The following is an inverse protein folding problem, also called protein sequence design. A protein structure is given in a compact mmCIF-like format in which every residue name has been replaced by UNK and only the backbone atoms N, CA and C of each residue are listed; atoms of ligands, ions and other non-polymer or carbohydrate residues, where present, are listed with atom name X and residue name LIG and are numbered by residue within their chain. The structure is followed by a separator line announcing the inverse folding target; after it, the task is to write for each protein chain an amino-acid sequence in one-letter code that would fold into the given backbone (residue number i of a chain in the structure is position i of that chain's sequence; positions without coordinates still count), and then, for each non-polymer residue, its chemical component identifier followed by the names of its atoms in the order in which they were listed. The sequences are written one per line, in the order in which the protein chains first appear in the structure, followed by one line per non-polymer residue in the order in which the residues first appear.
data_IF_494600045539
#
_entry.id   IF_494600045539
#
_cell.length_a   1.000
_cell.length_b   1.000
_cell.length_c   1.000
_cell.angle_alpha   90.00
_cell.angle_beta   90.00
_cell.angle_gamma   90.00
#
_symmetry.space_group_name_H-M   'P 1'
#
loop_
_entity.id
_entity.type
_entity.pdbx_description
1 polymer ?
#
# COMPACT_ATOMS: atom_id res chain seq x y z
N UNK A 1 -15.38 -16.18 12.37
CA UNK A 1 -15.11 -17.58 11.96
C UNK A 1 -14.66 -17.96 10.63
N UNK A 2 -14.73 -17.11 10.00
CA UNK A 2 -13.42 -16.91 8.27
C UNK A 2 -12.26 -16.18 8.55
N UNK A 3 -11.93 -15.63 9.95
CA UNK A 3 -10.40 -15.47 9.81
C UNK A 3 -9.67 -16.50 10.73
N UNK A 4 -10.86 -17.22 11.68
CA UNK A 4 -9.86 -18.38 11.97
C UNK A 4 -9.99 -19.73 11.11
N UNK A 5 -10.84 -19.64 10.38
CA UNK A 5 -11.09 -20.92 9.09
C UNK A 5 -9.75 -20.26 8.38
N UNK A 6 -9.61 -19.24 8.20
CA UNK A 6 -8.36 -18.56 7.17
C UNK A 6 -6.84 -19.03 8.25
N UNK A 7 -6.89 -18.71 9.09
CA UNK A 7 -5.45 -18.86 10.00
C UNK A 7 -5.39 -20.43 9.75
N UNK A 8 -6.41 -21.21 10.48
CA UNK A 8 -6.20 -22.98 10.72
C UNK A 8 -5.76 -23.41 9.60
N UNK A 9 -6.44 -22.62 7.91
CA UNK A 9 -6.03 -23.20 6.58
C UNK A 9 -4.82 -22.86 6.89
N UNK A 10 -3.95 -21.99 6.59
CA UNK A 10 -2.72 -21.33 6.53
C UNK A 10 -1.41 -21.92 7.64
N UNK A 11 -1.86 -21.79 9.17
CA UNK A 11 -1.36 -22.72 9.59
C UNK A 11 -1.19 -24.77 9.13
N UNK A 12 -1.63 -24.65 8.49
CA UNK A 12 -1.52 -26.27 7.13
C UNK A 12 -1.16 -26.74 6.42
N UNK A 13 -0.71 -25.20 5.96
CA UNK A 13 0.15 -24.58 4.48
C UNK A 13 -1.03 -24.84 3.31
N UNK A 14 -2.22 -25.06 3.64
CA UNK A 14 -3.49 -24.72 2.61
C UNK A 14 -3.59 -23.36 2.25
N UNK A 15 -2.86 -22.99 1.04
CA UNK A 15 -3.26 -21.60 1.01
C UNK A 15 -4.59 -21.07 -0.20
N UNK A 16 -4.25 -22.07 -1.10
CA UNK A 16 -5.55 -22.29 -2.42
C UNK A 16 -7.23 -21.92 -1.47
N UNK A 17 -7.67 -22.92 -0.99
CA UNK A 17 -9.07 -22.05 -0.39
C UNK A 17 -8.77 -20.80 0.24
N UNK A 18 -8.30 -20.33 1.01
CA UNK A 18 -7.96 -19.19 1.40
C UNK A 18 -8.10 -17.84 0.32
N UNK A 19 -7.25 -18.16 -0.47
CA UNK A 19 -7.03 -17.02 -1.72
C UNK A 19 -8.27 -16.79 -2.44
N UNK A 20 -8.69 -18.04 -2.57
CA UNK A 20 -9.91 -18.10 -3.54
C UNK A 20 -11.46 -17.95 -3.22
N UNK A 21 -11.23 -17.86 -1.58
CA UNK A 21 -12.80 -17.43 -0.67
C UNK A 21 -12.79 -16.23 -0.86
N UNK A 22 -12.24 -15.08 -1.41
CA UNK A 22 -12.55 -13.67 -1.46
C UNK A 22 -13.46 -13.95 -3.12
N UNK A 23 -13.13 -14.63 -3.91
CA UNK A 23 -14.07 -14.85 -5.35
C UNK A 23 -15.35 -14.39 -5.25
N UNK A 24 -16.33 -15.27 -4.36
CA UNK A 24 -17.49 -15.90 -4.37
C UNK A 24 -18.31 -14.27 -3.59
N UNK A 25 -17.59 -13.86 -2.45
CA UNK A 25 -17.69 -13.04 -1.48
C UNK A 25 -17.81 -11.93 -2.50
N UNK A 26 -16.75 -11.24 -3.27
CA UNK A 26 -17.10 -10.13 -4.49
C UNK A 26 -17.92 -10.05 -5.45
N UNK A 27 -18.23 -11.49 -6.14
CA UNK A 27 -18.98 -11.90 -6.85
C UNK A 27 -20.72 -11.26 -6.37
N UNK A 28 -20.56 -12.11 -5.06
CA UNK A 28 -22.04 -11.37 -4.40
C UNK A 28 -22.19 -10.29 -4.03
N UNK A 29 -21.24 -9.50 -3.87
CA UNK A 29 -21.03 -7.99 -3.40
C UNK A 29 -21.29 -7.11 -4.29
N UNK A 30 -20.68 -7.26 -5.85
CA UNK A 30 -21.24 -6.73 -6.81
C UNK A 30 -22.48 -6.61 -7.00
N UNK A 31 -22.91 -8.45 -7.52
CA UNK A 31 -24.80 -8.14 -7.53
C UNK A 31 -25.50 -7.72 -6.78
N UNK A 32 -24.91 -7.85 -5.41
CA UNK A 32 -25.82 -6.86 -4.48
C UNK A 32 -25.79 -5.49 -4.57
N UNK A 33 -24.80 -4.87 -5.16
CA UNK A 33 -24.71 -3.15 -5.71
C UNK A 33 -25.63 -3.41 -6.78
N UNK A 34 -25.40 -3.83 -7.73
CA UNK A 34 -26.34 -3.81 -9.24
C UNK A 34 -28.06 -3.76 -8.45
N UNK A 35 -28.13 -4.73 -7.92
CA UNK A 35 -29.39 -4.90 -7.09
C UNK A 35 -29.93 -3.87 -6.39
N UNK A 36 -29.23 -3.83 -5.43
CA UNK A 36 -29.81 -2.14 -4.30
C UNK A 36 -29.83 -1.58 -5.24
N UNK A 37 -28.91 -0.70 -6.27
CA UNK A 37 -28.93 0.71 -6.86
C UNK A 37 -30.47 0.36 -8.17
N UNK A 38 -30.96 -0.62 -8.15
CA UNK A 38 -32.23 -0.72 -8.95
C UNK A 38 -33.23 -0.83 -8.42
N UNK A 39 -33.54 -1.39 -7.82
CA UNK A 39 -34.66 -1.78 -6.80
C UNK A 39 -34.71 -0.51 -5.12
N UNK A 40 -34.07 -1.44 -4.08
CA UNK A 40 -33.85 -0.41 -3.01
C UNK A 40 -32.37 -0.81 -2.46
N UNK A 41 -32.19 0.28 -0.99
CA UNK A 41 -30.99 0.03 -0.70
C UNK A 41 -30.86 -0.99 0.76
N UNK A 42 -32.29 -1.84 0.72
CA UNK A 42 -31.91 -2.64 2.06
C UNK A 42 -31.55 -3.99 1.33
N UNK A 43 -31.49 -3.94 -0.01
CA UNK A 43 -31.08 -5.38 -0.90
C UNK A 43 -29.54 -5.05 -0.94
N UNK A 44 -29.04 -4.18 -0.96
CA UNK A 44 -27.19 -3.94 -0.50
C UNK A 44 -26.74 -4.37 1.01
N UNK A 45 -27.54 -4.50 1.56
CA UNK A 45 -27.28 -4.01 2.95
C UNK A 45 -27.41 -6.71 3.48
N UNK A 46 -28.30 -6.87 3.21
CA UNK A 46 -28.81 -8.42 2.76
C UNK A 46 -27.48 -9.13 2.07
N UNK A 47 -27.41 -8.49 0.99
CA UNK A 47 -26.36 -9.23 -0.60
C UNK A 47 -25.51 -9.05 0.31
N UNK A 48 -25.04 -8.00 1.34
CA UNK A 48 -23.58 -7.95 1.88
C UNK A 48 -23.68 -8.70 2.94
N UNK A 49 -24.41 -9.54 3.50
CA UNK A 49 -24.93 -10.22 4.60
C UNK A 49 -24.64 -11.47 3.89
N UNK A 50 -25.51 -11.66 2.95
CA UNK A 50 -25.21 -12.96 2.16
C UNK A 50 -23.77 -13.18 1.58
N UNK A 51 -22.94 -12.71 1.71
CA UNK A 51 -21.84 -12.11 0.39
C UNK A 51 -20.63 -13.28 1.61
N UNK A 52 -20.68 -12.45 3.06
CA UNK A 52 -20.18 -13.01 4.17
C UNK A 52 -20.18 -14.86 4.18
N UNK A 53 -21.81 -14.61 4.56
CA UNK A 53 -22.22 -16.21 4.33
C UNK A 53 -21.44 -17.33 3.20
N UNK A 54 -21.88 -16.56 2.02
CA UNK A 54 -21.01 -17.53 1.18
C UNK A 54 -19.72 -17.88 0.95
N UNK A 55 -18.99 -16.74 1.47
CA UNK A 55 -18.00 -16.54 1.90
C UNK A 55 -17.25 -18.22 2.93
N UNK A 56 -18.04 -17.91 4.22
CA UNK A 56 -18.33 -19.19 5.34
C UNK A 56 -18.30 -20.19 4.38
N UNK A 57 -19.45 -20.22 4.16
CA UNK A 57 -19.59 -21.79 3.08
C UNK A 57 -18.96 -22.40 1.95
N UNK A 58 -18.11 -21.57 1.35
CA UNK A 58 -16.88 -22.07 0.71
C UNK A 58 -16.03 -22.38 1.87
N UNK A 59 -15.28 -21.85 2.60
CA UNK A 59 -14.47 -22.38 3.66
C UNK A 59 -14.56 -23.59 4.17
N UNK A 60 -16.01 -23.65 4.93
CA UNK A 60 -16.45 -25.71 5.45
C UNK A 60 -15.80 -26.27 4.55
N UNK A 61 -16.07 -26.51 3.35
CA UNK A 61 -15.46 -27.82 2.63
C UNK A 61 -13.95 -28.13 2.48
N UNK A 62 -12.68 -27.07 2.83
CA UNK A 62 -11.79 -27.58 2.88
C UNK A 62 -11.90 -27.91 4.84
N UNK A 63 -11.99 -26.94 5.54
CA UNK A 63 -12.11 -27.25 6.90
C UNK A 63 -12.62 -28.61 7.33
N UNK A 64 -13.98 -28.89 6.82
CA UNK A 64 -14.63 -30.51 7.03
C UNK A 64 -13.44 -31.69 6.78
N UNK A 65 -12.62 -31.19 5.24
CA UNK A 65 -11.85 -32.22 4.83
C UNK A 65 -10.72 -32.74 5.74
N UNK A 66 -9.83 -31.50 6.18
CA UNK A 66 -9.04 -31.49 7.74
C UNK A 66 -9.87 -31.94 9.23
N UNK A 67 -10.91 -32.65 9.04
CA UNK A 67 -11.70 -32.70 10.17
C UNK A 67 -11.81 -31.82 11.31
N UNK A 68 -11.22 -30.95 11.31
CA UNK A 68 -11.22 -29.91 12.51
C UNK A 68 -13.19 -29.50 12.81
N UNK A 69 -13.02 -29.78 14.25
CA UNK A 69 -14.22 -30.15 14.86
C UNK A 69 -14.00 -28.81 15.57
N UNK A 70 -15.06 -27.52 15.66
CA UNK A 70 -15.34 -26.83 16.57
C UNK A 70 -15.78 -27.04 17.94
N UNK A 71 -15.02 -27.09 19.25
CA UNK A 71 -16.20 -27.33 20.05
C UNK A 71 -15.33 -26.08 20.66
N UNK A 72 -16.55 -24.98 21.32
CA UNK A 72 -17.13 -24.35 22.40
C UNK A 72 -16.63 -24.69 23.41
N UNK A 73 -15.13 -24.05 24.14
CA UNK A 73 -14.67 -24.13 25.45
C UNK A 73 -14.44 -22.78 25.67
N UNK A 74 -15.14 -22.43 27.04
CA UNK A 74 -15.41 -21.71 27.70
C UNK A 74 -14.07 -21.78 28.91
N UNK A 75 -13.47 -22.20 28.70
CA UNK A 75 -12.03 -22.36 29.96
C UNK A 75 -11.28 -21.06 30.18
N UNK A 76 -11.40 -19.69 30.49
CA UNK A 76 -10.18 -18.83 30.88
C UNK A 76 -9.17 -19.26 31.78
N UNK A 77 -9.44 -20.60 32.26
CA UNK A 77 -8.11 -20.97 33.05
C UNK A 77 -7.02 -21.04 32.43
N UNK A 78 -7.32 -21.61 30.96
CA UNK A 78 -6.44 -22.38 30.30
C UNK A 78 -5.62 -21.31 29.71
N UNK A 79 -4.17 -21.78 29.99
CA UNK A 79 -2.61 -21.74 29.87
C UNK A 79 -2.74 -20.86 27.87
N UNK A 80 -2.75 -21.25 27.20
CA UNK A 80 -3.09 -20.63 25.55
C UNK A 80 -3.86 -19.61 25.65
N UNK A 81 -5.21 -19.76 26.27
CA UNK A 81 -5.74 -18.32 26.35
C UNK A 81 -5.14 -17.15 27.06
N UNK A 82 -4.76 -17.64 28.64
CA UNK A 82 -4.02 -16.04 29.14
C UNK A 82 -3.09 -15.47 27.99
N UNK A 83 -2.21 -16.59 27.25
CA UNK A 83 -1.40 -16.48 26.03
C UNK A 83 -1.89 -15.05 25.08
N UNK A 84 -2.59 -16.24 24.76
CA UNK A 84 -3.93 -15.35 23.77
C UNK A 84 -3.91 -13.84 23.78
N UNK A 85 -4.07 -13.67 25.03
CA UNK A 85 -4.80 -12.43 25.26
C UNK A 85 -3.86 -11.56 25.67
N UNK A 86 -2.55 -11.85 26.23
CA UNK A 86 -1.45 -11.21 26.51
C UNK A 86 -0.64 -10.70 25.22
N UNK A 87 -0.90 -11.38 24.06
CA UNK A 87 -0.27 -11.04 22.64
C UNK A 87 -1.48 -10.19 22.36
N UNK A 88 -2.87 -10.22 22.63
CA UNK A 88 -4.00 -9.28 21.95
C UNK A 88 -3.95 -8.03 22.50
N UNK A 89 -3.73 -7.76 23.38
CA UNK A 89 -3.65 -6.38 23.86
C UNK A 89 -2.34 -5.09 23.13
N UNK A 90 -1.35 -5.60 22.82
CA UNK A 90 -0.49 -4.64 22.37
C UNK A 90 -0.75 -4.73 20.70
N UNK A 91 -1.62 -5.94 20.02
CA UNK A 91 -2.06 -5.79 18.70
C UNK A 91 -2.98 -4.81 18.70
N UNK A 92 -4.03 -4.71 19.76
CA UNK A 92 -5.16 -4.23 19.85
C UNK A 92 -4.63 -2.48 20.13
N UNK A 93 -3.96 -2.25 20.45
CA UNK A 93 -3.29 -1.10 20.87
C UNK A 93 -2.93 -0.29 19.63
N UNK A 94 -2.17 -1.24 18.54
CA UNK A 94 -1.62 -0.60 17.48
C UNK A 94 -2.30 -0.67 16.84
N UNK A 95 -3.39 -1.64 16.17
CA UNK A 95 -4.74 -1.12 15.17
C UNK A 95 -5.32 0.03 15.93
N UNK A 96 -6.04 0.07 16.98
CA UNK A 96 -6.44 1.28 17.56
C UNK A 96 -5.88 2.39 17.27
N UNK A 97 -4.67 2.85 17.65
CA UNK A 97 -3.90 3.69 17.49
C UNK A 97 -4.47 4.05 15.22
N UNK A 98 -4.12 3.52 14.70
CA UNK A 98 -4.21 3.73 13.48
C UNK A 98 -5.73 4.19 12.86
N UNK A 99 -6.88 3.36 13.76
CA UNK A 99 -8.36 3.75 13.09
C UNK A 99 -8.43 4.61 13.75
N UNK A 100 -8.21 5.18 15.16
CA UNK A 100 -8.07 7.09 15.31
C UNK A 100 -7.93 7.89 14.80
N UNK A 101 -6.56 7.56 14.29
CA UNK A 101 -6.09 8.56 13.15
C UNK A 101 -6.79 8.72 11.98
N UNK A 102 -7.44 7.43 11.40
CA UNK A 102 -8.61 7.60 10.33
C UNK A 102 -10.10 8.16 10.96
N UNK A 103 -10.15 8.23 11.77
CA UNK A 103 -11.53 8.66 12.47
C UNK A 103 -11.15 10.42 12.80
N UNK A 104 -10.19 10.75 13.08
CA UNK A 104 -9.88 12.27 13.20
C UNK A 104 -9.58 12.77 11.45
N UNK A 105 -8.93 11.76 10.62
CA UNK A 105 -9.08 12.29 9.45
C UNK A 105 -10.40 12.85 8.71
N UNK A 106 -11.31 11.49 9.20
CA UNK A 106 -12.86 11.82 8.85
C UNK A 106 -13.53 12.91 9.34
N UNK A 107 -13.62 13.11 10.65
CA UNK A 107 -13.86 14.39 11.28
C UNK A 107 -13.28 15.48 10.72
N UNK A 108 -12.20 15.69 10.69
CA UNK A 108 -12.18 16.79 9.81
C UNK A 108 -12.09 17.17 8.44
N UNK A 109 -12.06 16.15 7.40
CA UNK A 109 -12.82 16.13 6.46
C UNK A 109 -14.43 16.64 6.24
N UNK A 110 -15.19 15.82 7.22
CA UNK A 110 -16.59 15.96 7.65
C UNK A 110 -17.22 17.68 7.58
N UNK A 111 -16.05 18.72 8.28
CA UNK A 111 -16.08 19.52 8.55
C UNK A 111 -15.69 20.70 7.64
N UNK A 112 -14.79 20.18 7.02
CA UNK A 112 -14.29 21.13 6.10
C UNK A 112 -14.92 21.23 4.98
N UNK A 113 -16.15 20.47 3.77
CA UNK A 113 -16.56 20.88 3.10
C UNK A 113 -18.08 19.05 2.72
N UNK A 114 -18.76 19.32 1.87
CA UNK A 114 -19.69 18.33 1.97
C UNK A 114 -18.48 17.22 1.09
N UNK A 115 -18.60 15.60 1.20
CA UNK A 115 -18.28 14.91 0.26
C UNK A 115 -16.85 14.76 0.55
N UNK A 116 -16.34 15.37 2.00
CA UNK A 116 -14.90 15.42 1.66
C UNK A 116 -14.32 13.99 2.36
N UNK A 117 -15.10 13.83 2.91
CA UNK A 117 -14.94 12.12 3.71
C UNK A 117 -14.45 11.07 2.50
N UNK A 118 -15.63 10.90 1.62
CA UNK A 118 -15.93 10.47 0.21
C UNK A 118 -14.21 10.52 -0.82
N UNK A 119 -14.16 12.04 -0.73
CA UNK A 119 -12.51 11.97 -1.39
C UNK A 119 -11.44 11.82 -1.00
N UNK A 120 -11.57 11.51 0.45
CA UNK A 120 -10.17 11.45 0.95
C UNK A 120 -10.44 9.95 0.64
N UNK A 121 -11.23 9.13 1.22
CA UNK A 121 -11.86 7.62 0.80
C UNK A 121 -11.42 6.78 -0.77
N UNK A 122 -12.07 8.07 -1.83
CA UNK A 122 -11.48 7.50 -3.30
C UNK A 122 -9.75 7.55 -3.47
N UNK A 123 -9.62 9.32 -2.87
CA UNK A 123 -8.00 9.10 -3.23
C UNK A 123 -7.44 7.94 -2.67
N UNK A 124 -7.29 7.81 -1.28
CA UNK A 124 -6.56 6.96 -0.76
C UNK A 124 -6.60 5.35 -1.11
N UNK A 125 -7.49 4.98 -1.62
CA UNK A 125 -8.21 3.69 -2.40
C UNK A 125 -7.32 3.40 -3.52
N UNK A 126 -7.03 4.66 -4.30
CA UNK A 126 -5.90 4.51 -5.65
C UNK A 126 -4.31 4.24 -4.60
N UNK A 127 -4.04 5.08 -3.77
CA UNK A 127 -2.72 5.05 -3.35
C UNK A 127 -2.57 3.36 -2.81
N UNK A 128 -3.66 3.00 -1.79
CA UNK A 128 -3.39 1.55 -1.35
C UNK A 128 -3.45 0.61 -2.47
N UNK A 129 -4.53 1.28 -3.87
CA UNK A 129 -4.03 -0.10 -4.95
C UNK A 129 -2.67 -0.06 -5.29
N UNK A 130 -2.36 0.93 -5.29
CA UNK A 130 -0.59 1.26 -5.92
C UNK A 130 -0.12 0.45 -4.27
N UNK A 131 0.14 0.67 -3.38
CA UNK A 131 0.77 -0.24 -2.52
C UNK A 131 0.67 -1.95 -2.65
N UNK A 132 -0.67 -2.50 -2.68
CA UNK A 132 -0.89 -3.86 -2.04
C UNK A 132 -0.95 -4.11 -3.77
N UNK A 133 -0.37 -3.63 -4.89
CA UNK A 133 -0.33 -4.62 -5.99
C UNK A 133 0.94 -4.26 -6.39
N UNK A 134 1.93 -3.28 -6.05
CA UNK A 134 3.20 -3.51 -6.35
C UNK A 134 4.38 -3.25 -5.06
N UNK A 135 4.11 -2.68 -4.36
CA UNK A 135 5.09 -2.95 -2.83
C UNK A 135 4.86 -4.08 -2.27
N UNK A 136 3.60 -4.49 -2.39
CA UNK A 136 3.54 -5.83 -1.39
C UNK A 136 4.32 -7.27 -2.29
N UNK A 137 4.05 -7.16 -3.43
CA UNK A 137 4.83 -8.54 -4.09
C UNK A 137 6.54 -8.23 -4.35
N UNK A 138 7.10 -6.78 -4.52
CA UNK A 138 8.42 -6.49 -4.12
C UNK A 138 9.03 -7.25 -2.73
N UNK A 139 7.95 -6.58 -1.76
CA UNK A 139 8.24 -6.96 -0.48
C UNK A 139 8.18 -8.71 -0.05
N UNK A 140 7.27 -9.20 -0.48
CA UNK A 140 7.11 -10.69 -0.69
C UNK A 140 8.24 -10.99 -1.48
N UNK A 141 8.79 -10.87 -2.37
CA UNK A 141 9.91 -11.30 -3.09
C UNK A 141 11.24 -11.15 -2.37
N UNK A 142 11.52 -9.96 -1.68
CA UNK A 142 12.53 -9.73 -1.24
C UNK A 142 12.74 -10.10 0.18
N UNK A 143 11.54 -9.88 0.82
CA UNK A 143 11.96 -10.55 2.41
C UNK A 143 13.08 -11.84 2.93
N UNK A 144 12.06 -12.79 1.93
CA UNK A 144 13.13 -13.94 2.47
C UNK A 144 14.12 -14.46 2.01
N UNK A 145 14.96 -13.32 1.44
CA UNK A 145 16.40 -13.53 1.05
C UNK A 145 17.11 -12.72 1.99
N UNK A 146 16.41 -11.39 2.20
CA UNK A 146 16.93 -11.05 3.69
C UNK A 146 16.98 -11.93 5.20
N UNK A 147 15.89 -12.04 5.25
CA UNK A 147 16.07 -12.84 6.82
C UNK A 147 16.77 -14.06 6.45
N UNK A 148 17.01 -14.92 5.24
CA UNK A 148 18.15 -16.12 4.76
C UNK A 148 19.49 -15.39 5.35
N UNK A 149 19.88 -14.45 4.37
CA UNK A 149 20.94 -13.60 4.59
C UNK A 149 21.35 -13.58 6.22
N UNK A 150 20.49 -13.02 7.21
CA UNK A 150 20.23 -12.53 8.58
C UNK A 150 21.08 -13.71 9.44
N UNK A 151 20.08 -15.21 8.53
CA UNK A 151 20.40 -16.71 9.26
C UNK A 151 21.58 -16.94 9.44
N UNK A 152 22.27 -16.44 8.07
CA UNK A 152 23.60 -16.81 8.22
C UNK A 152 24.99 -16.35 8.45
N UNK A 153 24.03 -15.29 8.87
CA UNK A 153 25.38 -14.26 9.92
C UNK A 153 25.84 -13.36 8.50
N UNK A 154 25.46 -13.01 7.44
CA UNK A 154 25.84 -12.46 6.29
C UNK A 154 25.47 -11.17 6.33
N UNK A 155 25.84 -10.33 7.21
CA UNK A 155 25.05 -8.81 7.55
C UNK A 155 25.18 -7.65 5.97
N UNK A 156 26.37 -8.10 5.62
CA UNK A 156 26.98 -7.48 4.31
C UNK A 156 25.67 -7.68 3.04
N UNK A 157 25.42 -9.10 2.77
CA UNK A 157 24.35 -9.58 1.58
C UNK A 157 23.21 -9.10 2.68
N UNK A 158 22.68 -9.01 3.54
CA UNK A 158 21.47 -8.54 3.68
C UNK A 158 21.37 -7.03 4.07
N UNK A 159 22.27 -6.48 4.07
CA UNK A 159 22.51 -4.94 3.73
C UNK A 159 22.20 -5.00 2.28
N UNK A 160 23.05 -5.67 1.32
CA UNK A 160 22.76 -5.15 -0.44
C UNK A 160 21.24 -5.69 -0.68
N UNK A 161 20.88 -6.74 -0.59
CA UNK A 161 19.28 -7.00 -0.54
C UNK A 161 17.97 -5.65 -0.73
N UNK A 162 18.53 -5.49 1.12
CA UNK A 162 17.41 -4.65 1.30
C UNK A 162 17.98 -2.65 0.58
N UNK A 163 19.08 -2.40 0.39
CA UNK A 163 19.64 -1.06 -0.84
C UNK A 163 18.97 -1.67 -2.48
N UNK A 164 18.99 -2.76 -2.70
CA UNK A 164 18.62 -3.02 -3.89
C UNK A 164 17.30 -3.45 -4.43
N UNK A 165 16.42 -3.45 -3.03
CA UNK A 165 14.71 -3.61 -2.72
C UNK A 165 14.69 -2.17 -3.05
N UNK A 166 14.89 -1.83 -2.10
CA UNK A 166 14.91 0.38 -2.37
C UNK A 166 14.83 1.01 -3.49
N UNK A 167 16.05 0.32 -4.29
CA UNK A 167 16.26 0.98 -5.61
C UNK A 167 15.15 0.57 -6.47
N UNK A 168 14.74 -0.81 -6.45
CA UNK A 168 14.19 -1.52 -7.30
C UNK A 168 12.21 -1.11 -6.69
N UNK A 169 12.01 -0.55 -5.67
CA UNK A 169 11.04 -0.02 -5.31
C UNK A 169 10.76 1.52 -5.24
N UNK A 170 11.66 2.22 -5.91
CA UNK A 170 11.93 3.24 -5.98
C UNK A 170 11.77 3.83 -7.77
N UNK A 171 11.82 2.76 -8.65
CA UNK A 171 12.34 2.70 -9.76
C UNK A 171 10.51 2.61 -10.33
N UNK A 172 9.86 2.05 -9.57
CA UNK A 172 8.76 1.82 -10.01
C UNK A 172 7.86 3.11 -9.24
N UNK A 173 8.07 3.67 -8.17
CA UNK A 173 7.12 4.72 -7.13
C UNK A 173 7.34 6.02 -7.53
N UNK A 174 8.72 6.22 -7.91
CA UNK A 174 8.81 7.85 -8.40
C UNK A 174 8.33 8.00 -9.77
N UNK A 175 8.10 6.96 -11.07
CA UNK A 175 7.58 7.66 -12.49
C UNK A 175 5.84 7.48 -11.62
N UNK A 176 5.54 6.86 -10.80
CA UNK A 176 3.99 6.52 -10.32
C UNK A 176 3.46 7.82 -9.68
N UNK A 177 4.60 8.13 -8.77
CA UNK A 177 4.50 9.59 -8.12
C UNK A 177 3.80 10.68 -9.29
N UNK A 178 4.98 10.95 -10.22
CA UNK A 178 4.56 12.17 -10.89
C UNK A 178 3.79 11.54 -12.04
N UNK A 179 3.18 10.64 -12.20
CA UNK A 179 2.15 9.99 -12.60
C UNK A 179 1.09 10.44 -12.35
N UNK A 180 0.56 10.43 -10.99
CA UNK A 180 -0.49 10.82 -10.34
C UNK A 180 -0.49 12.43 -10.48
N UNK A 181 0.72 12.84 -9.87
CA UNK A 181 0.24 14.15 -9.99
C UNK A 181 -0.29 15.17 -11.21
N UNK A 182 1.02 14.69 -12.32
CA UNK A 182 0.40 15.30 -13.68
C UNK A 182 -0.93 14.45 -13.99
N UNK A 183 -1.57 13.26 -14.07
CA UNK A 183 -2.85 12.53 -14.60
C UNK A 183 -3.65 12.33 -13.10
N UNK A 184 -3.61 12.90 -12.43
CA UNK A 184 -4.83 12.40 -11.14
C UNK A 184 -5.80 13.15 -11.62
N UNK A 185 -5.82 14.09 -12.08
CA UNK A 185 -7.32 14.69 -12.14
C UNK A 185 -8.13 13.88 -13.63
N UNK A 186 -7.34 13.64 -14.49
CA UNK A 186 -8.23 13.01 -15.81
C UNK A 186 -8.34 11.03 -15.13
N UNK A 187 -7.87 10.76 -14.58
CA UNK A 187 -7.64 9.04 -14.05
C UNK A 187 -8.74 9.57 -13.25
N UNK A 188 -8.83 10.29 -11.51
CA UNK A 188 -10.62 10.53 -10.84
C UNK A 188 -11.65 10.67 -12.21
N UNK A 189 -11.47 11.50 -13.12
CA UNK A 189 -12.19 11.70 -13.92
C UNK A 189 -12.97 9.89 -14.41
N UNK A 190 -12.01 9.36 -14.76
CA UNK A 190 -11.96 8.21 -15.37
C UNK A 190 -12.72 7.42 -14.66
N UNK A 191 -12.37 6.99 -13.57
CA UNK A 191 -12.46 5.73 -12.96
C UNK A 191 -13.93 6.53 -12.01
N UNK A 192 -13.65 7.71 -11.42
CA UNK A 192 -15.11 8.23 -10.84
C UNK A 192 -16.35 8.74 -11.50
N UNK A 193 -15.55 9.77 -12.28
CA UNK A 193 -16.19 11.01 -12.62
C UNK A 193 -17.54 10.68 -13.35
N UNK A 194 -19.31 10.02 -12.98
CA UNK A 194 -19.80 9.71 -13.24
C UNK A 194 -20.86 9.76 -12.07
N UNK A 195 -22.36 10.06 -12.52
CA UNK A 195 -23.70 9.50 -11.77
C UNK A 195 -23.34 10.54 -11.01
N UNK A 196 -23.89 10.80 -9.60
CA UNK A 196 -23.55 11.83 -8.26
C UNK A 196 -22.11 12.20 -8.51
N UNK A 197 -20.86 11.54 -8.82
CA UNK A 197 -19.78 12.08 -8.73
C UNK A 197 -19.46 13.22 -10.03
N UNK A 198 -19.81 14.48 -9.32
CA UNK A 198 -19.72 15.78 -10.68
C UNK A 198 -18.52 16.61 -10.35
N UNK A 199 -18.24 17.39 -11.32
CA UNK A 199 -17.11 18.16 -11.37
C UNK A 199 -16.70 18.86 -10.54
N UNK A 200 -17.19 19.00 -9.31
CA UNK A 200 -16.47 19.41 -8.11
C UNK A 200 -15.53 17.64 -6.90
N UNK A 201 -16.53 16.98 -6.97
CA UNK A 201 -16.37 16.03 -6.53
C UNK A 201 -15.07 15.69 -7.34
N UNK A 202 -14.64 15.58 -8.03
CA UNK A 202 -13.71 15.01 -8.90
C UNK A 202 -12.37 16.19 -8.68
N UNK A 203 -12.06 17.40 -8.48
CA UNK A 203 -11.47 18.54 -8.36
C UNK A 203 -11.22 18.60 -6.65
N UNK A 204 -11.88 17.68 -6.16
CA UNK A 204 -11.76 17.71 -4.71
C UNK A 204 -10.79 16.33 -4.20
N UNK A 205 -11.34 15.38 -5.09
CA UNK A 205 -10.27 14.24 -5.15
C UNK A 205 -9.30 13.97 -5.74
N UNK A 206 -9.07 14.58 -7.06
CA UNK A 206 -7.89 15.02 -7.30
C UNK A 206 -7.28 15.56 -7.00
N UNK A 207 -7.18 16.64 -6.53
CA UNK A 207 -6.37 17.63 -5.41
C UNK A 207 -5.52 16.59 -4.27
N UNK A 208 -6.88 15.73 -3.34
CA UNK A 208 -6.05 14.98 -2.95
C UNK A 208 -5.39 13.95 -2.96
N UNK A 209 -5.62 13.28 -3.69
CA UNK A 209 -4.11 12.13 -4.86
C UNK A 209 -3.52 12.82 -4.86
N UNK A 210 -2.93 14.12 -5.70
CA UNK A 210 -2.10 15.08 -6.02
C UNK A 210 -0.90 15.04 -4.87
N UNK A 211 -1.46 15.24 -3.61
CA UNK A 211 -1.11 15.36 -2.49
C UNK A 211 -0.75 14.24 -1.79
N UNK A 212 -1.52 12.96 -1.81
CA UNK A 212 -0.70 11.34 -1.49
C UNK A 212 0.18 10.97 -2.41
N UNK A 213 -0.17 11.37 -3.49
CA UNK A 213 1.23 11.07 -4.24
C UNK A 213 2.67 11.53 -3.99
N UNK A 214 2.46 12.50 -3.39
CA UNK A 214 3.98 13.32 -2.99
C UNK A 214 4.57 12.31 -2.09
N UNK A 215 3.83 11.23 -1.31
CA UNK A 215 4.28 10.46 0.07
C UNK A 215 4.29 9.33 -0.63
N UNK A 216 3.74 8.65 -1.86
CA UNK A 216 3.99 7.79 -2.09
C UNK A 216 4.77 6.57 -2.31
N UNK A 217 6.26 7.39 -2.41
CA UNK A 217 7.39 7.43 -2.11
C UNK A 217 7.69 6.56 -0.67
N UNK A 218 7.31 7.53 0.03
CA UNK A 218 7.89 7.50 1.54
C UNK A 218 6.89 6.06 2.22
N UNK A 219 5.51 6.23 1.29
CA UNK A 219 4.49 5.31 2.32
C UNK A 219 5.36 4.07 2.02
N UNK A 220 5.94 3.42 0.66
CA UNK A 220 6.53 2.42 -0.05
C UNK A 220 7.71 2.41 0.96
N UNK A 221 8.61 3.11 0.99
CA UNK A 221 9.69 3.03 1.73
C UNK A 221 9.81 2.33 3.66
N UNK A 222 8.30 3.36 3.59
CA UNK A 222 8.18 3.02 5.11
C UNK A 222 7.94 1.73 5.54
N UNK A 223 7.33 1.20 4.48
CA UNK A 223 6.20 -0.47 4.51
C UNK A 223 7.98 -1.52 4.26
N UNK A 224 8.89 -1.10 3.18
CA UNK A 224 9.73 -1.83 2.66
C UNK A 224 10.82 -1.96 4.53
N UNK A 225 11.35 -0.86 4.77
CA UNK A 225 12.31 -0.72 6.01
C UNK A 225 11.24 -1.22 7.00
N UNK A 226 10.17 -1.35 7.43
CA UNK A 226 9.56 -1.89 8.68
C UNK A 226 10.08 -3.25 8.42
N UNK A 227 10.08 -4.13 7.30
CA UNK A 227 9.92 -5.54 7.05
C UNK A 227 11.26 -5.78 7.09
N UNK A 228 12.49 -5.07 6.98
CA UNK A 228 13.63 -4.96 7.24
C UNK A 228 14.28 -5.25 8.71
N UNK A 229 13.48 -4.33 9.67
CA UNK A 229 13.71 -4.13 11.11
C UNK A 229 12.89 -5.50 11.54
N UNK A 230 11.76 -6.40 10.74
CA UNK A 230 11.37 -7.50 11.25
C UNK A 230 12.32 -8.76 10.95
N UNK A 231 12.86 -8.93 10.21
CA UNK A 231 13.74 -9.69 9.68
C UNK A 231 14.61 -9.78 10.59
N UNK A 232 15.42 -8.47 11.69
CA UNK A 232 16.45 -8.86 12.48
C UNK A 232 15.29 -8.85 13.77
N UNK A 233 14.02 -9.37 13.79
CA UNK A 233 12.98 -9.52 15.28
C UNK A 233 12.88 -8.45 15.91
N UNK A 234 13.13 -7.12 15.14
CA UNK A 234 12.81 -5.65 16.19
C UNK A 234 11.77 -4.86 15.73
N UNK A 235 10.66 -5.51 16.14
CA UNK A 235 9.20 -4.88 15.59
C UNK A 235 9.29 -3.41 16.79
N UNK A 236 9.85 -2.99 18.54
CA UNK A 236 10.13 -1.89 18.55
C UNK A 236 10.09 -0.64 17.99
N UNK A 237 11.19 -0.64 17.31
CA UNK A 237 11.82 0.54 16.46
C UNK A 237 9.96 0.56 15.03
N UNK A 238 10.20 -0.21 14.27
CA UNK A 238 9.16 0.21 13.56
C UNK A 238 7.55 0.56 14.29
N UNK A 239 7.22 0.27 15.48
CA UNK A 239 6.37 0.42 15.99
C UNK A 239 6.37 1.95 16.97
N UNK A 240 7.05 2.03 17.65
CA UNK A 240 7.74 3.43 17.91
C UNK A 240 7.53 4.42 16.81
N UNK A 241 7.84 4.08 15.93
CA UNK A 241 8.06 5.44 14.43
C UNK A 241 6.45 5.46 14.15
N UNK A 242 5.89 4.34 14.21
CA UNK A 242 4.74 4.22 13.87
C UNK A 242 3.56 5.12 14.82
N UNK A 243 3.77 5.26 15.49
CA UNK A 243 3.48 5.78 16.88
C UNK A 243 3.72 7.81 16.79
N UNK A 244 4.58 7.94 16.19
CA UNK A 244 5.00 9.13 15.94
C UNK A 244 4.41 9.55 14.69
N UNK A 245 4.50 8.76 13.90
CA UNK A 245 3.95 9.26 12.76
C UNK A 245 2.55 9.44 12.41
N UNK A 246 1.71 8.85 13.67
CA UNK A 246 -0.04 9.42 13.89
C UNK A 246 0.06 10.35 14.80
N UNK A 247 1.07 10.93 15.81
CA UNK A 247 0.87 12.07 16.48
C UNK A 247 1.50 13.20 15.17
N UNK A 248 2.49 13.16 14.48
CA UNK A 248 2.43 14.16 13.31
C UNK A 248 1.96 14.18 12.58
N UNK A 249 0.72 13.34 12.13
CA UNK A 249 -0.01 13.24 11.18
C UNK A 249 -1.32 13.80 11.75
N UNK A 250 -1.79 13.61 12.78
CA UNK A 250 -2.52 14.68 13.21
C UNK A 250 -3.04 16.26 13.54
N UNK A 251 -1.03 16.32 14.34
CA UNK A 251 -0.71 17.76 14.51
C UNK A 251 -0.28 18.27 13.20
N UNK A 252 -0.35 17.90 12.03
CA UNK A 252 -0.36 18.52 10.39
C UNK A 252 -1.78 18.77 10.06
N UNK A 253 -2.44 18.06 10.52
CA UNK A 253 -3.76 17.91 9.86
C UNK A 253 -4.17 19.29 10.67
N UNK A 254 -4.19 19.34 11.42
CA UNK A 254 -4.86 20.43 12.51
C UNK A 254 -4.41 22.38 11.48
N UNK A 255 -3.16 22.25 11.27
CA UNK A 255 -2.11 22.79 10.52
C UNK A 255 -2.81 23.05 9.05
N UNK A 256 -2.69 22.18 8.54
CA UNK A 256 -2.70 22.35 6.78
C UNK A 256 -4.34 21.89 6.39
N UNK A 257 -5.18 21.33 7.23
CA UNK A 257 -6.39 21.55 6.80
C UNK A 257 -7.29 22.94 6.55
N UNK A 258 -6.56 23.83 7.14
CA UNK A 258 -6.90 25.20 7.60
C UNK A 258 -6.48 25.94 6.11
N UNK A 259 -5.12 25.52 5.76
CA UNK A 259 -4.55 25.93 4.51
C UNK A 259 -5.02 25.82 3.07
N UNK A 260 -4.96 24.04 3.21
CA UNK A 260 -5.03 23.49 2.39
C UNK A 260 -6.54 23.21 1.78
N UNK A 261 -7.43 22.52 2.76
CA UNK A 261 -8.46 21.92 2.60
C UNK A 261 -8.40 20.21 2.54
N UNK A 262 -9.32 19.42 1.84
CA UNK A 262 -8.73 18.43 2.33
C UNK A 262 -7.67 17.99 1.45
N UNK A 263 -6.57 18.82 0.42
CA UNK A 263 -5.57 18.72 0.14
C UNK A 263 -4.52 18.41 1.56
N UNK A 264 -4.95 19.19 2.59
CA UNK A 264 -4.21 19.09 3.41
C UNK A 264 -3.91 18.12 4.36
N UNK A 265 -5.37 17.61 4.53
CA UNK A 265 -5.35 15.68 5.05
C UNK A 265 -4.22 15.26 4.14
N UNK A 266 -4.52 14.96 2.95
CA UNK A 266 -3.66 14.16 2.23
C UNK A 266 -2.37 14.83 2.40
N UNK A 267 -2.10 16.24 2.55
CA UNK A 267 -0.93 16.24 2.53
C UNK A 267 0.06 15.99 3.90
N UNK A 268 -0.44 16.09 5.05
CA UNK A 268 -0.45 15.82 6.16
C UNK A 268 -0.03 13.85 6.60
N UNK A 269 -0.98 13.25 5.77
CA UNK A 269 -0.38 11.64 5.78
C UNK A 269 1.20 11.69 4.39
N UNK A 270 0.81 12.33 3.69
CA UNK A 270 2.48 12.06 3.20
C UNK A 270 3.72 12.79 3.74
N UNK A 271 3.52 13.81 4.58
CA UNK A 271 5.02 14.81 4.98
C UNK A 271 4.82 13.42 6.84
N UNK A 272 3.95 13.11 7.36
CA UNK A 272 4.14 12.18 8.47
C UNK A 272 5.39 10.88 7.67
N UNK A 273 4.42 10.14 6.77
CA UNK A 273 5.39 9.47 5.97
C UNK A 273 6.84 9.51 5.70
N UNK A 274 6.59 10.54 4.88
CA UNK A 274 8.41 11.16 5.09
C UNK A 274 9.13 11.36 6.22
N UNK A 275 8.26 11.80 7.29
CA UNK A 275 9.44 11.91 8.65
C UNK A 275 9.49 10.51 9.14
N UNK A 276 8.54 9.34 9.52
CA UNK A 276 8.50 8.21 9.35
C UNK A 276 9.98 7.07 8.62
N UNK A 277 9.85 7.15 7.91
CA UNK A 277 10.80 6.72 6.93
C UNK A 277 12.39 7.63 7.05
N UNK A 278 12.29 8.65 7.35
CA UNK A 278 13.50 9.49 7.59
C UNK A 278 14.00 8.83 8.62
N UNK A 279 13.33 8.80 10.14
CA UNK A 279 13.47 8.27 11.25
C UNK A 279 13.86 6.60 11.36
N UNK A 280 12.75 6.03 10.16
CA UNK A 280 13.55 4.34 10.40
C UNK A 280 14.91 4.67 9.34
N UNK A 281 15.65 5.26 8.66
CA UNK A 281 16.86 5.34 8.25
C UNK A 281 17.35 5.54 9.41
N UNK A 282 17.65 6.67 9.79
CA UNK A 282 18.27 6.92 11.03
C UNK A 282 18.93 6.08 11.87
N UNK A 283 17.27 5.18 12.34
CA UNK A 283 18.02 4.67 13.42
C UNK A 283 18.38 2.90 12.98
N UNK A 284 18.49 2.64 11.24
CA UNK A 284 19.00 1.88 11.05
C UNK A 284 20.60 1.60 11.13
N UNK A 285 21.50 2.73 11.25
CA UNK A 285 22.58 2.77 11.58
C UNK A 285 22.70 2.75 12.93
N UNK A 286 22.10 3.31 13.60
CA UNK A 286 22.25 3.27 15.18
C UNK A 286 22.04 1.94 15.66
N UNK A 287 21.12 0.91 15.00
CA UNK A 287 20.18 -0.26 15.81
C UNK A 287 20.24 -1.20 15.23
N UNK A 288 20.48 -1.50 14.47
CA UNK A 288 20.76 -2.64 13.17
C UNK A 288 22.47 -3.33 13.15
N UNK A 289 22.80 -4.49 13.03
CA UNK A 289 23.85 -4.73 12.83
C UNK A 289 24.47 -4.63 11.56
N UNK A 290 23.44 -4.48 10.24
CA UNK A 290 24.30 -3.92 8.99
C UNK A 290 24.49 -2.59 8.92
N UNK A 291 24.63 -1.60 10.21
CA UNK A 291 24.98 -0.36 10.12
C UNK A 291 23.96 0.29 9.07
N UNK A 292 24.46 1.79 8.28
CA UNK A 292 23.85 2.84 7.26
C UNK A 292 23.35 1.70 6.13
N UNK A 293 22.58 2.10 5.59
CA UNK A 293 22.14 1.70 4.42
C UNK A 293 22.46 3.24 3.42
N UNK A 294 23.67 2.82 2.85
CA UNK A 294 23.78 3.73 1.87
C UNK A 294 23.33 3.79 0.48
N UNK A 295 22.38 4.18 0.56
CA UNK A 295 21.95 4.82 -1.20
C UNK A 295 22.27 4.78 -2.15
N UNK A 296 22.22 4.62 -3.64
CA UNK A 296 23.38 5.10 -4.55
C UNK A 296 22.38 6.23 -5.17
N UNK A 297 22.71 7.51 -4.65
CA UNK A 297 21.91 8.88 -4.82
C UNK A 297 22.07 8.68 -6.44
N UNK A 298 23.01 8.67 -7.19
CA UNK A 298 22.81 9.17 -8.40
C UNK A 298 22.20 8.41 -9.32
N UNK A 299 21.84 7.11 -9.05
CA UNK A 299 20.97 6.25 -9.40
C UNK A 299 19.68 6.65 -9.49
N UNK A 300 18.71 7.41 -8.26
CA UNK A 300 17.93 7.85 -7.30
C UNK A 300 17.67 9.01 -8.59
N UNK A 301 18.63 9.95 -8.61
CA UNK A 301 18.82 11.26 -9.62
C UNK A 301 18.42 10.80 -10.92
N UNK A 302 18.80 9.67 -11.46
CA UNK A 302 18.38 9.25 -12.91
C UNK A 302 17.24 8.88 -12.75
N UNK A 303 16.26 8.34 -11.95
CA UNK A 303 15.40 7.60 -11.93
C UNK A 303 14.42 9.10 -12.06
N UNK A 304 14.74 9.86 -11.11
CA UNK A 304 13.86 11.16 -10.53
C UNK A 304 14.04 11.77 -12.41
N UNK A 305 15.32 12.19 -13.13
CA UNK A 305 15.36 12.47 -14.15
C UNK A 305 13.86 11.68 -15.27
N UNK A 306 14.58 10.99 -15.43
CA UNK A 306 13.55 9.77 -16.34
C UNK A 306 12.00 10.29 -16.08
N UNK A 307 11.66 10.04 -14.74
CA UNK A 307 10.45 10.24 -14.39
C UNK A 307 9.84 11.91 -14.95
N UNK A 308 10.24 12.78 -14.53
CA UNK A 308 10.35 14.00 -15.19
C UNK A 308 9.98 14.27 -16.28
N UNK A 309 11.23 13.93 -17.11
CA UNK A 309 11.10 13.88 -18.90
C UNK A 309 9.83 13.41 -18.99
N UNK A 310 9.15 12.19 -18.59
CA UNK A 310 8.07 11.22 -18.68
C UNK A 310 6.89 12.10 -18.51
N UNK A 311 7.10 12.46 -17.39
CA UNK A 311 5.84 13.65 -16.89
C UNK A 311 5.38 14.72 -17.85
N UNK A 312 6.90 15.26 -18.04
CA UNK A 312 6.32 16.88 -18.89
C UNK A 312 6.03 16.11 -21.02
N UNK A 313 6.88 15.28 -21.56
CA UNK A 313 6.70 15.16 -22.45
C UNK A 313 4.63 14.28 -22.76
N UNK A 314 4.41 13.58 -21.97
CA UNK A 314 3.34 12.39 -21.84
C UNK A 314 2.10 13.83 -21.66
N UNK A 315 2.53 14.56 -20.33
CA UNK A 315 1.38 15.94 -20.43
C UNK A 315 1.21 16.63 -21.40
N UNK A 316 2.54 16.57 -22.47
CA UNK A 316 2.41 17.74 -23.61
C UNK A 316 1.38 17.60 -24.76
N UNK A 317 2.05 15.69 -24.92
CA UNK A 317 1.15 15.03 -25.56
C UNK A 317 -0.73 15.05 -24.97
N UNK A 318 -1.01 14.71 -23.99
CA UNK A 318 -2.14 14.82 -23.62
C UNK A 318 -2.80 16.12 -23.85
N UNK A 319 -2.14 16.94 -23.87
CA UNK A 319 -2.48 18.35 -24.16
C UNK A 319 -2.84 18.87 -25.69
N UNK A 320 -2.13 18.37 -26.59
CA UNK A 320 -2.29 18.79 -27.81
C UNK A 320 -3.78 17.57 -28.45
N UNK A 321 -3.89 16.73 -27.94
CA UNK A 321 -4.16 15.90 -28.70
C UNK A 321 -5.60 15.62 -28.81
N UNK A 322 -6.80 15.87 -29.77
CA UNK A 322 -7.83 16.62 -30.03
C UNK A 322 -9.00 15.45 -29.72
N UNK A 323 -8.70 14.40 -28.88
CA UNK A 323 -9.82 12.77 -28.93
C UNK A 323 -10.43 13.57 -27.52
N UNK A 324 -11.04 12.29 -26.96
CA UNK A 324 -12.06 12.38 -25.74
C UNK A 324 -10.69 11.94 -24.75
N UNK A 325 -11.24 12.64 -23.60
CA UNK A 325 -10.27 12.16 -22.12
C UNK A 325 -9.64 10.75 -22.02
N UNK A 326 -10.67 9.65 -22.12
CA UNK A 326 -10.26 8.40 -22.04
C UNK A 326 -9.10 8.02 -23.16
N UNK A 327 -9.28 8.36 -24.63
CA UNK A 327 -8.31 7.84 -25.45
C UNK A 327 -6.83 8.75 -24.80
N UNK A 328 -7.12 10.14 -24.95
CA UNK A 328 -6.35 11.28 -24.61
C UNK A 328 -5.12 10.79 -23.32
N UNK A 329 -6.18 10.02 -22.14
CA UNK A 329 -5.38 9.30 -21.09
C UNK A 329 -4.57 7.98 -21.45
N UNK A 330 -4.93 7.15 -22.22
CA UNK A 330 -4.45 5.89 -22.41
C UNK A 330 -3.47 6.32 -23.61
N UNK A 331 -3.57 6.81 -24.43
CA UNK A 331 -2.19 6.92 -25.01
C UNK A 331 -1.15 7.83 -24.58
N UNK A 332 -1.19 8.48 -23.51
CA UNK A 332 -0.47 9.53 -22.43
C UNK A 332 0.06 8.44 -21.61
N UNK A 333 -0.53 7.46 -21.14
CA UNK A 333 -0.38 6.44 -20.17
C UNK A 333 0.77 5.48 -21.11
N UNK A 334 0.40 5.19 -22.31
CA UNK A 334 1.48 4.24 -22.84
C UNK A 334 2.78 4.90 -23.00
N UNK A 335 2.50 5.99 -23.65
CA UNK A 335 3.42 6.65 -24.10
C UNK A 335 4.62 7.22 -22.89
N UNK A 336 3.81 7.40 -21.68
CA UNK A 336 4.35 7.44 -20.19
C UNK A 336 5.27 6.68 -20.50
N UNK A 337 5.05 5.26 -20.00
CA UNK A 337 5.53 3.66 -20.51
C UNK A 337 6.75 3.87 -20.78
N UNK A 338 6.61 3.89 -22.77
CA UNK A 338 7.51 3.75 -23.36
C UNK A 338 8.79 4.49 -23.12
N UNK A 339 8.30 6.31 -22.61
CA UNK A 339 9.70 7.14 -22.64
C UNK A 339 10.33 6.60 -21.43
N UNK A 340 9.62 6.31 -20.09
CA UNK A 340 10.46 6.02 -18.92
C UNK A 340 11.14 4.62 -19.39
N UNK A 341 11.10 4.08 -20.04
CA UNK A 341 12.26 2.58 -20.27
C UNK A 341 12.71 2.91 -21.68
N UNK A 342 12.74 3.92 -22.50
CA UNK A 342 13.46 5.00 -23.29
C UNK A 342 14.90 5.10 -22.75
N UNK A 343 14.48 6.54 -21.40
CA UNK A 343 15.43 7.24 -21.26
C UNK A 343 16.06 6.15 -19.60
N UNK A 344 15.67 5.50 -19.23
CA UNK A 344 15.93 4.51 -18.42
C UNK A 344 17.58 3.73 -19.21
N UNK A 345 17.34 3.36 -20.70
CA UNK A 345 17.76 2.78 -21.28
C UNK A 345 19.06 3.62 -21.39
N UNK A 346 18.72 4.96 -21.66
CA UNK A 346 19.85 5.63 -22.37
C UNK A 346 20.70 6.01 -20.90
N UNK A 347 19.72 6.81 -19.49
CA UNK A 347 20.81 6.16 -18.54
C UNK A 347 21.41 5.56 -17.83
N UNK A 348 21.11 4.29 -18.68
CA UNK A 348 21.64 3.28 -17.85
C UNK A 348 21.24 2.97 -16.82
N UNK A 349 20.41 3.17 -16.51
CA UNK A 349 19.39 2.10 -14.90
C UNK A 349 19.81 1.01 -15.01
N UNK A 350 20.26 0.71 -13.49
CA UNK A 350 20.46 -1.06 -13.14
C UNK A 350 19.63 -1.77 -12.61
N UNK A 351 18.45 -1.76 -12.86
CA UNK A 351 17.04 -1.95 -12.66
C UNK A 351 16.72 -3.27 -13.20
N UNK A 352 17.39 -3.72 -14.41
CA UNK A 352 17.27 -5.07 -14.94
C UNK A 352 18.16 -5.95 -14.34
N UNK A 353 19.45 -5.13 -13.96
CA UNK A 353 20.51 -6.42 -13.02
C UNK A 353 20.26 -6.29 -11.57
N UNK A 354 19.08 -5.49 -11.15
CA UNK A 354 18.63 -5.56 -9.77
C UNK A 354 17.60 -6.65 -9.64
N UNK A 355 16.49 -7.09 -10.96
CA UNK A 355 15.80 -7.42 -11.06
C UNK A 355 15.95 -9.17 -11.06
N UNK A 356 17.60 -9.71 -12.19
CA UNK A 356 18.00 -10.97 -12.12
C UNK A 356 18.59 -11.36 -11.18
N UNK A 357 19.46 -10.88 -10.43
CA UNK A 357 19.66 -10.95 -8.67
C UNK A 357 18.21 -11.53 -8.18
N UNK A 358 16.81 -10.96 -7.93
CA UNK A 358 16.34 -11.53 -7.00
C UNK A 358 15.57 -12.87 -8.02
N UNK A 359 15.68 -13.05 -9.16
CA UNK A 359 14.74 -13.62 -9.74
C UNK A 359 16.02 -15.17 -10.18
N UNK A 360 17.04 -15.27 -10.40
CA UNK A 360 18.32 -16.18 -10.47
C UNK A 360 18.41 -16.75 -9.11
N UNK A 361 18.21 -18.08 -8.87
CA UNK A 361 19.19 -18.79 -7.67
C UNK A 361 20.56 -18.85 -7.59
N UNK A 362 21.40 -18.62 -8.37
CA UNK A 362 22.55 -19.13 -8.71
C UNK A 362 23.67 -17.98 -8.70
N UNK A 363 23.14 -16.52 -8.64
CA UNK A 363 24.02 -15.86 -8.85
C UNK A 363 24.46 -15.21 -7.17
N UNK A 364 25.84 -15.37 -7.04
CA UNK A 364 26.51 -14.94 -6.00
C UNK A 364 26.17 -13.20 -5.95
N UNK A 365 26.03 -12.71 -5.15
CA UNK A 365 25.59 -11.05 -4.97
C UNK A 365 26.73 -10.25 -5.14
N UNK A 366 27.63 -10.45 -5.29
CA UNK A 366 29.09 -9.89 -5.03
C UNK A 366 29.80 -9.29 -6.24
N UNK A 367 29.01 -9.58 -7.62
CA UNK A 367 29.74 -9.10 -8.59
C UNK A 367 29.05 -8.19 -9.82
N UNK A 368 27.94 -7.25 -8.77
CA UNK A 368 27.35 -6.29 -9.71
C UNK A 368 27.26 -5.21 -9.14
#
# INVERSE_FOLDING_TARGET
LIYVYNSYLQANEIFVPTAFSTIPYSIFIIFSIIVGAKYNIYFLSIGSTLAVLIQLLFLIYPIRKLKFKLKPNFNFEDTYIKEFFLLMVPVIIGVSVNEINILIDRTIASQLIVGGISALTYANSLIMFVQGGLIQPISTICYPKITHAISKDNQDEAKIFIQKTIILALTVLIPLTVGFIVFGTPIIQLLFGRGAFDKNAVAITSKAVKFYAIGLCFIGLRELLSRYYYAYSNTKIPMINAAIGVIMNIVMNILFSKILGIGGLAFSTSLSAFITTVLLFRNCKNKLPGGSLELDILEILKIIACSVIMGIVSFGVYSILPFSIIINLFISVILAIIIFFVFSMIFRLNYINIVKVFVNKNEKVVNI
#
